data_IF_334137774032
#
_entry.id   IF_334137774032
#
_cell.length_a   1.000
_cell.length_b   1.000
_cell.length_c   1.000
_cell.angle_alpha   90.00
_cell.angle_beta   90.00
_cell.angle_gamma   90.00
#
_symmetry.space_group_name_H-M   'P 1'
#
loop_
_entity.id
_entity.type
_entity.pdbx_description
1 polymer ?
#
# COMPACT_ATOMS: atom_id res chain seq x y z
N UNK A 1 6.15 15.01 12.57
CA UNK A 1 6.61 14.06 13.61
C UNK A 1 7.27 12.86 13.57
N UNK A 2 8.34 12.42 13.81
CA UNK A 2 8.36 10.78 13.28
C UNK A 2 7.72 9.92 13.45
N UNK A 3 7.30 9.33 12.56
CA UNK A 3 6.47 8.15 12.84
C UNK A 3 7.43 6.69 13.36
N UNK A 4 8.75 6.94 13.66
CA UNK A 4 9.98 6.18 13.90
C UNK A 4 10.23 6.07 15.04
N UNK A 5 10.18 4.92 16.15
CA UNK A 5 10.69 4.98 17.10
C UNK A 5 12.61 4.07 17.15
N UNK A 6 13.49 4.85 17.98
CA UNK A 6 14.79 4.36 18.05
C UNK A 6 14.10 2.83 18.74
N UNK A 7 15.61 1.72 17.86
CA UNK A 7 15.36 0.52 18.41
C UNK A 7 16.92 -0.16 18.61
N UNK A 8 17.01 -0.33 19.53
CA UNK A 8 18.29 -0.72 20.20
C UNK A 8 17.95 -2.60 20.45
N UNK A 9 19.06 -3.07 19.90
CA UNK A 9 19.30 -4.64 19.28
C UNK A 9 19.96 -4.95 20.84
N UNK A 10 19.97 -6.62 20.79
CA UNK A 10 20.19 -7.51 22.75
C UNK A 10 21.78 -6.51 22.39
N UNK A 11 22.86 -6.28 21.71
CA UNK A 11 24.27 -6.17 22.27
C UNK A 11 23.68 -4.75 22.43
N UNK A 12 23.13 -3.99 22.57
CA UNK A 12 23.23 -2.33 22.98
C UNK A 12 23.79 -1.45 21.66
N UNK A 13 23.23 -2.37 20.69
CA UNK A 13 23.79 -1.33 19.38
C UNK A 13 22.62 -1.31 18.98
N UNK A 14 22.30 0.51 18.61
CA UNK A 14 21.39 0.86 17.52
C UNK A 14 20.87 -0.14 16.35
N UNK A 15 19.64 -0.69 15.82
CA UNK A 15 19.45 -0.90 15.08
C UNK A 15 18.35 -0.33 14.23
N UNK A 16 17.87 -0.74 12.68
CA UNK A 16 17.17 0.07 11.93
C UNK A 16 15.88 0.21 12.82
N UNK A 17 15.30 1.70 12.86
CA UNK A 17 14.18 2.04 13.79
C UNK A 17 13.06 1.25 13.02
N UNK A 18 11.65 1.32 14.52
CA UNK A 18 10.81 0.74 14.06
C UNK A 18 9.68 1.56 14.14
N UNK A 19 9.00 1.53 13.34
CA UNK A 19 7.49 1.98 13.29
C UNK A 19 7.08 2.14 14.97
N UNK A 20 6.15 3.60 14.98
CA UNK A 20 5.58 3.48 16.53
C UNK A 20 4.52 2.25 16.43
N UNK A 21 4.77 2.14 18.03
CA UNK A 21 3.51 0.73 18.18
C UNK A 21 2.13 1.32 17.85
N UNK A 22 1.20 0.35 17.62
CA UNK A 22 -0.21 0.23 16.98
C UNK A 22 -0.69 0.91 15.30
N UNK A 23 0.92 1.65 14.99
CA UNK A 23 0.28 2.20 13.76
C UNK A 23 1.25 1.20 12.54
N UNK A 24 0.57 1.30 11.29
CA UNK A 24 0.86 0.50 10.21
C UNK A 24 1.65 1.12 9.03
N UNK A 25 2.23 0.47 8.11
CA UNK A 25 2.34 1.02 6.89
C UNK A 25 1.92 -0.07 5.96
N UNK A 26 0.79 1.23 5.28
CA UNK A 26 -0.04 -0.04 4.58
C UNK A 26 0.51 0.72 2.92
N UNK A 27 1.22 -0.48 2.32
CA UNK A 27 1.60 -0.86 1.36
C UNK A 27 0.46 -1.10 0.06
N UNK A 28 -0.31 -0.47 -0.65
CA UNK A 28 -1.67 -0.37 -1.57
C UNK A 28 -1.70 -0.26 -2.93
N UNK A 29 -2.13 -1.36 -3.92
CA UNK A 29 -1.89 -1.27 -5.14
C UNK A 29 -3.00 0.00 -5.32
N UNK A 30 -2.94 -0.03 -6.53
CA UNK A 30 -3.78 1.28 -7.32
C UNK A 30 -5.01 0.96 -8.51
N UNK A 31 -4.84 0.12 -9.46
CA UNK A 31 -5.41 -0.43 -10.23
C UNK A 31 -5.81 -2.19 -9.81
N UNK A 32 -7.41 -1.86 -10.11
CA UNK A 32 -8.19 -3.21 -9.22
C UNK A 32 -8.21 -2.81 -7.96
N UNK A 33 -7.83 -1.90 -7.32
CA UNK A 33 -7.82 -1.55 -5.64
C UNK A 33 -8.55 -0.81 -5.03
N UNK A 34 -7.74 0.76 -5.64
CA UNK A 34 -8.65 2.20 -5.26
C UNK A 34 -9.28 2.55 -6.47
N UNK A 35 -9.28 1.75 -7.98
CA UNK A 35 -9.67 2.49 -8.71
C UNK A 35 -10.12 1.17 -9.89
N UNK A 36 -10.12 0.97 -10.73
CA UNK A 36 -10.68 0.27 -12.31
C UNK A 36 -9.61 -0.21 -12.55
N UNK A 37 -9.60 -1.52 -12.87
CA UNK A 37 -8.07 -2.57 -13.45
C UNK A 37 -7.83 -1.68 -14.87
N UNK A 38 -7.00 -0.78 -14.64
CA UNK A 38 -6.45 -0.46 -15.84
C UNK A 38 -5.04 -0.71 -16.34
N UNK A 39 -4.71 -1.43 -17.61
CA UNK A 39 -3.28 -2.10 -18.04
C UNK A 39 -2.84 -0.82 -18.81
N UNK A 40 -1.15 -0.71 -18.48
CA UNK A 40 -0.54 0.31 -18.84
C UNK A 40 -0.45 0.58 -20.00
N UNK A 41 -0.78 -0.72 -21.00
CA UNK A 41 -1.10 0.01 -22.80
C UNK A 41 -1.85 0.29 -22.71
N UNK A 42 -2.73 1.19 -21.65
CA UNK A 42 -4.03 1.85 -22.38
C UNK A 42 -4.22 2.98 -21.04
N UNK A 43 -3.14 4.21 -20.99
CA UNK A 43 -2.79 5.16 -20.25
C UNK A 43 -3.95 6.16 -19.82
N UNK A 44 -4.72 6.53 -21.11
CA UNK A 44 -5.77 7.23 -21.78
C UNK A 44 -7.12 7.34 -20.42
N UNK A 45 -7.27 5.50 -20.33
CA UNK A 45 -8.39 5.24 -19.52
C UNK A 45 -7.79 5.61 -17.91
N UNK A 46 -6.60 5.92 -17.47
CA UNK A 46 -6.46 6.01 -16.19
C UNK A 46 -6.75 7.37 -15.63
N UNK A 47 -6.79 8.09 -16.65
CA UNK A 47 -7.40 9.56 -15.90
C UNK A 47 -9.31 9.50 -15.91
N UNK A 48 -9.37 8.69 -16.31
CA UNK A 48 -11.25 8.03 -15.81
C UNK A 48 -12.08 7.39 -15.50
N UNK A 49 -10.67 6.64 -14.71
CA UNK A 49 -11.02 5.16 -14.08
C UNK A 49 -12.05 5.53 -12.98
N UNK A 50 -12.50 4.68 -12.88
CA UNK A 50 -13.74 5.07 -11.56
C UNK A 50 -13.03 4.51 -10.14
N UNK A 51 -13.69 5.00 -9.04
CA UNK A 51 -13.23 4.59 -7.88
C UNK A 51 -13.58 3.69 -7.15
N UNK A 52 -12.78 2.71 -6.86
CA UNK A 52 -13.50 1.58 -6.00
C UNK A 52 -14.37 1.72 -4.74
N UNK A 53 -15.84 1.60 -4.54
CA UNK A 53 -16.59 2.06 -3.42
C UNK A 53 -15.71 1.63 -1.86
N UNK A 54 -15.91 3.03 -1.07
CA UNK A 54 -15.34 2.81 0.39
C UNK A 54 -13.95 2.96 -0.12
N UNK A 55 -13.10 3.33 -1.19
CA UNK A 55 -11.31 3.11 -0.94
C UNK A 55 -11.42 4.21 -0.23
N UNK A 56 -11.88 5.27 -0.70
CA UNK A 56 -10.61 6.73 -0.29
C UNK A 56 -11.43 6.98 0.83
N UNK A 57 -12.96 6.56 1.49
CA UNK A 57 -13.05 6.75 2.72
C UNK A 57 -12.50 6.07 3.95
N UNK A 58 -11.59 4.79 3.59
CA UNK A 58 -11.03 3.61 4.35
C UNK A 58 -9.56 4.12 4.28
N UNK A 59 -8.98 4.53 2.92
CA UNK A 59 -7.79 5.12 2.94
C UNK A 59 -7.33 6.26 3.72
N UNK A 60 -8.08 7.18 3.65
CA UNK A 60 -7.77 8.56 4.27
C UNK A 60 -8.44 7.92 5.34
N UNK A 61 -9.13 7.42 6.43
CA UNK A 61 -9.23 7.09 7.72
C UNK A 61 -8.01 6.64 8.48
N UNK A 62 -7.56 5.87 7.71
CA UNK A 62 -6.16 5.10 7.69
C UNK A 62 -5.01 6.36 8.00
N UNK A 63 -5.19 7.20 7.13
CA UNK A 63 -4.38 8.24 6.82
C UNK A 63 -4.32 9.01 8.31
N UNK A 64 -5.84 9.87 8.59
CA UNK A 64 -6.02 10.25 9.75
C UNK A 64 -5.80 10.08 11.28
N UNK A 65 -5.84 8.86 11.19
CA UNK A 65 -5.28 7.65 12.59
C UNK A 65 -4.11 7.55 12.58
N UNK A 66 -2.84 8.07 11.90
CA UNK A 66 -1.71 8.29 11.55
C UNK A 66 -0.51 7.41 11.10
N UNK A 67 -1.45 6.20 10.17
CA UNK A 67 -0.90 5.20 9.73
C UNK A 67 -0.29 5.54 8.32
N UNK A 68 0.78 4.62 7.99
CA UNK A 68 1.44 5.26 6.63
C UNK A 68 1.05 4.76 5.58
N UNK A 69 0.66 5.83 4.24
CA UNK A 69 0.23 4.85 3.19
C UNK A 69 1.11 5.53 2.34
N UNK A 70 1.21 3.99 1.57
CA UNK A 70 2.26 4.10 0.39
C UNK A 70 1.29 3.68 -0.70
N UNK A 71 1.49 3.98 -2.06
CA UNK A 71 0.98 3.43 -3.00
C UNK A 71 2.05 2.51 -3.65
N UNK A 72 1.85 1.50 -4.28
CA UNK A 72 2.93 0.53 -4.82
C UNK A 72 1.94 0.30 -6.31
N UNK A 73 2.41 0.59 -7.21
CA UNK A 73 1.88 0.52 -8.45
C UNK A 73 2.95 -0.28 -9.80
N UNK A 74 2.30 -0.99 -10.37
CA UNK A 74 2.80 -1.56 -11.68
C UNK A 74 2.95 -0.34 -13.38
N UNK A 75 2.31 0.74 -12.89
CA UNK A 75 2.08 1.46 -13.45
C UNK A 75 4.02 2.23 -13.56
N UNK A 76 4.09 2.78 -14.65
CA UNK A 76 5.99 3.27 -14.62
C UNK A 76 5.62 4.81 -14.63
N UNK A 77 7.14 5.53 -14.37
CA UNK A 77 7.50 6.70 -14.36
C UNK A 77 6.39 7.67 -15.40
N UNK A 78 6.41 6.82 -16.50
CA UNK A 78 5.67 7.47 -17.73
C UNK A 78 4.20 7.70 -17.13
N UNK A 79 3.83 7.15 -16.38
CA UNK A 79 1.94 6.98 -16.01
C UNK A 79 2.20 8.12 -14.63
N UNK A 80 3.10 8.72 -13.84
CA UNK A 80 3.07 9.66 -13.26
C UNK A 80 2.16 10.68 -13.15
N UNK A 81 2.18 11.36 -14.14
CA UNK A 81 1.41 12.76 -13.68
C UNK A 81 0.08 12.47 -13.80
N UNK A 82 -0.51 11.22 -14.96
CA UNK A 82 -2.02 11.29 -14.53
C UNK A 82 -2.10 10.42 -13.62
N UNK A 83 -1.65 9.81 -12.60
CA UNK A 83 -1.56 8.84 -11.16
C UNK A 83 -1.78 10.01 -10.30
N UNK A 84 -0.97 11.05 -10.69
CA UNK A 84 -0.70 11.73 -9.40
C UNK A 84 -2.12 12.90 -9.49
N UNK A 85 -2.13 13.11 -10.78
CA UNK A 85 -3.54 13.90 -11.06
C UNK A 85 -4.87 13.55 -10.53
N UNK A 86 -4.92 12.17 -10.61
CA UNK A 86 -6.19 11.28 -10.48
C UNK A 86 -6.15 11.13 -8.97
N UNK A 87 -4.96 10.70 -8.77
CA UNK A 87 -4.85 10.65 -6.84
C UNK A 87 -5.43 12.01 -6.16
N UNK A 88 -5.12 13.22 -6.69
CA UNK A 88 -5.25 14.65 -6.20
C UNK A 88 -7.12 15.34 -6.18
N UNK A 89 -7.39 14.54 -7.89
CA UNK A 89 -9.07 15.06 -7.98
C UNK A 89 -9.58 13.86 -7.23
N UNK A 90 -9.60 13.27 -6.73
CA UNK A 90 -10.00 12.32 -6.32
C UNK A 90 -10.45 12.52 -4.44
N UNK A 91 -9.15 13.29 -3.90
CA UNK A 91 -8.48 13.54 -2.81
C UNK A 91 -8.42 12.09 -1.75
N UNK A 92 -8.03 11.38 -2.45
CA UNK A 92 -6.57 10.72 -1.59
C UNK A 92 -5.68 10.71 -0.65
N UNK A 93 -5.67 10.65 0.65
CA UNK A 93 -4.32 11.07 1.46
C UNK A 93 -3.20 10.02 1.43
N UNK A 94 -2.51 10.22 0.84
CA UNK A 94 -0.74 9.45 0.88
C UNK A 94 0.26 9.73 1.24
N UNK A 95 1.50 9.28 1.59
CA UNK A 95 2.60 9.61 2.26
C UNK A 95 3.40 9.40 0.46
N UNK A 96 3.72 8.36 0.00
CA UNK A 96 4.49 8.05 -1.28
C UNK A 96 3.99 7.09 -2.09
N UNK A 97 4.42 7.29 -3.27
CA UNK A 97 4.23 5.95 -4.35
C UNK A 97 5.40 5.88 -4.60
N UNK A 98 5.26 4.31 -4.46
CA UNK A 98 6.66 3.52 -5.48
C UNK A 98 5.91 2.99 -6.69
N UNK A 99 6.33 3.76 -8.06
CA UNK A 99 5.97 3.08 -9.46
C UNK A 99 7.09 2.44 -9.57
N UNK A 100 7.04 1.07 -10.64
CA UNK A 100 7.18 0.23 -11.76
C UNK A 100 7.56 -1.23 -10.87
N UNK A 101 6.70 -1.44 -9.83
CA UNK A 101 6.13 -2.68 -8.72
C UNK A 101 6.04 -4.16 -10.41
N UNK A 102 6.65 -4.83 -10.09
CA UNK A 102 6.25 -6.37 -11.01
C UNK A 102 5.45 -6.51 -11.65
N UNK A 103 5.15 -7.12 -12.81
CA UNK A 103 3.71 -7.41 -12.89
C UNK A 103 3.52 -8.82 -12.56
N UNK A 104 2.50 -9.50 -12.61
CA UNK A 104 2.25 -10.56 -12.83
C UNK A 104 1.51 -11.26 -11.77
N UNK A 105 1.18 -10.63 -10.45
CA UNK A 105 0.95 -11.36 -9.36
C UNK A 105 2.18 -11.91 -8.78
N UNK A 106 1.13 -13.03 -8.02
CA UNK A 106 2.17 -14.36 -7.61
C UNK A 106 3.52 -14.00 -6.63
N UNK A 107 3.08 -12.68 -6.13
CA UNK A 107 4.47 -11.71 -4.88
C UNK A 107 4.55 -12.77 -3.82
N UNK A 108 6.23 -13.05 -3.51
CA UNK A 108 6.37 -13.90 -2.15
C UNK A 108 7.19 -12.93 -1.49
N UNK A 109 6.59 -12.04 -0.76
CA UNK A 109 7.66 -10.83 0.08
C UNK A 109 8.90 -11.70 0.96
N UNK A 110 9.72 -11.30 0.73
CA UNK A 110 10.98 -11.52 2.33
C UNK A 110 11.23 -10.67 2.73
N UNK A 111 11.17 -10.47 4.20
CA UNK A 111 11.57 -9.39 4.54
C UNK A 111 12.09 -9.75 6.29
N UNK A 112 13.16 -9.36 7.00
CA UNK A 112 13.42 -9.75 8.03
C UNK A 112 12.82 -9.10 9.49
N UNK A 113 11.35 -8.48 8.97
CA UNK A 113 10.68 -8.13 9.74
C UNK A 113 9.45 -8.29 9.29
N UNK A 114 7.83 -8.41 10.65
CA UNK A 114 7.11 -9.03 10.24
C UNK A 114 6.19 -8.72 8.80
N UNK A 115 5.90 -8.92 7.98
CA UNK A 115 5.05 -8.74 6.86
C UNK A 115 3.86 -9.58 7.32
N UNK A 116 2.62 -8.28 6.77
CA UNK A 116 1.42 -9.04 6.68
C UNK A 116 0.88 -8.70 5.08
N UNK A 117 0.09 -9.93 4.76
CA UNK A 117 -0.22 -9.93 3.39
C UNK A 117 -1.94 -9.83 3.65
N UNK A 118 -2.94 -9.03 2.69
CA UNK A 118 -4.35 -9.24 2.55
C UNK A 118 -4.54 -9.07 0.75
N UNK A 119 -5.09 -10.33 0.64
CA UNK A 119 -5.61 -10.08 -0.77
C UNK A 119 -6.92 -9.56 -0.68
N UNK A 120 -7.01 -8.71 -1.41
CA UNK A 120 -7.98 -7.66 -2.25
C UNK A 120 -8.94 -8.72 -2.85
N UNK A 121 -10.40 -8.77 -2.42
CA UNK A 121 -11.32 -9.73 -2.64
C UNK A 121 -12.49 -8.32 -3.50
N UNK A 122 -12.13 -7.20 -3.97
CA UNK A 122 -13.05 -5.97 -4.35
C UNK A 122 -13.84 -5.46 -3.62
N UNK A 123 -13.76 -5.21 -2.79
CA UNK A 123 -14.67 -4.63 -1.31
C UNK A 123 -13.53 -4.26 0.01
N UNK A 124 -13.81 -2.87 -0.02
CA UNK A 124 -13.08 -2.40 1.66
C UNK A 124 -14.47 -2.72 2.49
N UNK A 125 -13.86 -3.34 3.36
CA UNK A 125 -14.27 -3.38 5.07
C UNK A 125 -13.40 -3.62 5.99
N UNK A 126 -13.68 -4.42 7.31
CA UNK A 126 -12.73 -4.85 8.60
C UNK A 126 -12.25 -5.89 8.04
N UNK A 127 -10.98 -5.35 8.88
CA UNK A 127 -10.22 -6.39 8.94
C UNK A 127 -10.56 -7.43 9.74
N UNK A 128 -10.62 -8.98 9.00
CA UNK A 128 -11.12 -10.38 9.99
C UNK A 128 -9.80 -11.01 10.36
N UNK A 129 -9.86 -11.58 10.90
CA UNK A 129 -8.46 -12.67 11.96
C UNK A 129 -9.30 -14.28 11.28
N UNK A 130 -8.40 -14.62 10.48
CA UNK A 130 -8.45 -16.61 9.85
C UNK A 130 -7.24 -16.65 9.63
N UNK A 131 -7.32 -18.30 10.04
CA UNK A 131 -5.94 -18.89 9.94
C UNK A 131 -5.77 -19.75 8.64
N UNK A 132 -4.56 -19.73 7.74
CA UNK A 132 -4.19 -20.06 6.65
C UNK A 132 -2.66 -20.61 6.68
N UNK A 133 -2.67 -21.73 5.89
CA UNK A 133 -1.36 -22.54 5.72
C UNK A 133 -0.31 -21.52 5.08
N UNK A 134 0.69 -21.24 5.56
CA UNK A 134 1.24 -20.21 4.25
C UNK A 134 2.65 -20.75 4.01
N UNK A 135 3.73 -20.49 3.30
CA UNK A 135 5.21 -21.16 3.31
C UNK A 135 6.36 -20.10 3.72
N UNK A 136 6.80 -20.78 5.01
CA UNK A 136 7.68 -20.34 5.40
C UNK A 136 9.45 -20.73 5.40
N UNK A 137 10.24 -20.18 6.34
CA UNK A 137 11.34 -20.65 6.14
C UNK A 137 11.39 -21.89 7.09
N UNK A 138 12.42 -23.22 7.40
CA UNK A 138 12.73 -23.73 8.47
C UNK A 138 13.31 -23.09 9.29
#
# INVERSE_FOLDING_TARGET
>A
MSHLRENIGVNGKKTSPRLIDGLKNFIIDIDGVICDDVPNEEPERMATAKEIPNAKATINKWYDEGHIITFFTSRTENEREVTVKWLQQHEFKYHNIIFGKPRGGNYHYIDDKDIRATRFEGKFGDFVRKTKEIQVFE
#
